data_IF_690353910314
#
_entry.id   IF_690353910314
#
_cell.length_a   1.000
_cell.length_b   1.000
_cell.length_c   1.000
_cell.angle_alpha   90.00
_cell.angle_beta   90.00
_cell.angle_gamma   90.00
#
_symmetry.space_group_name_H-M   'P 1'
#
loop_
_entity.id
_entity.type
_entity.pdbx_description
1 polymer ?
#
# COMPACT_ATOMS: atom_id res chain seq x y z
N UNK A 1 4.34 3.97 9.68
CA UNK A 1 5.10 3.83 8.07
C UNK A 1 4.67 5.47 7.79
N UNK A 2 5.48 6.43 7.61
CA UNK A 2 5.06 7.55 7.06
C UNK A 2 4.36 8.00 5.67
N UNK A 3 4.03 8.88 5.56
CA UNK A 3 3.36 9.18 3.94
C UNK A 3 4.94 9.06 3.19
N UNK A 4 5.55 9.86 3.63
CA UNK A 4 7.03 9.71 2.79
C UNK A 4 7.38 8.33 2.25
N UNK A 5 7.59 7.16 3.24
CA UNK A 5 8.32 5.97 3.52
C UNK A 5 6.97 5.33 2.34
N UNK A 6 5.24 6.14 2.35
CA UNK A 6 5.00 4.93 1.20
C UNK A 6 5.14 5.51 0.19
N UNK A 7 5.69 6.70 -0.17
CA UNK A 7 5.88 7.29 -1.65
C UNK A 7 7.48 6.50 -1.93
N UNK A 8 8.20 6.37 -1.11
CA UNK A 8 9.48 5.91 -1.40
C UNK A 8 9.48 4.03 -1.73
N UNK A 9 8.10 3.81 -1.33
CA UNK A 9 7.67 2.24 -1.62
C UNK A 9 7.30 2.15 -2.89
N UNK A 10 6.70 3.08 -3.36
CA UNK A 10 5.96 3.31 -4.58
C UNK A 10 6.89 2.84 -5.76
N UNK A 11 8.36 3.29 -5.53
CA UNK A 11 9.25 3.22 -6.67
C UNK A 11 9.73 2.04 -6.49
N UNK A 12 9.77 1.00 -5.48
CA UNK A 12 10.20 -0.21 -5.72
C UNK A 12 8.90 -1.55 -5.86
N UNK A 13 8.63 -1.54 -6.96
CA UNK A 13 7.50 -2.51 -7.68
C UNK A 13 8.00 -3.90 -6.14
N UNK A 14 8.91 -4.14 -6.62
CA UNK A 14 9.49 -5.96 -6.30
C UNK A 14 8.96 -5.48 -3.95
N UNK A 15 9.22 -4.88 -3.84
CA UNK A 15 9.52 -4.87 -2.02
C UNK A 15 7.66 -4.69 -2.28
N UNK A 16 7.48 -3.85 -2.78
CA UNK A 16 5.45 -3.98 -2.91
C UNK A 16 5.22 -5.47 -3.14
N UNK A 17 5.17 -5.87 -3.74
CA UNK A 17 4.72 -7.55 -4.18
C UNK A 17 4.91 -8.18 -3.21
N UNK A 18 6.19 -8.62 -2.38
CA UNK A 18 6.48 -8.75 -1.27
C UNK A 18 5.57 -8.98 -0.19
N UNK A 19 5.54 -7.40 0.56
CA UNK A 19 4.65 -6.62 1.26
C UNK A 19 3.16 -7.48 1.00
N UNK A 20 2.65 -7.33 -0.36
CA UNK A 20 1.75 -7.80 -0.52
C UNK A 20 1.18 -9.16 -0.46
N UNK A 21 2.43 -10.75 -0.52
CA UNK A 21 2.12 -11.79 -0.44
C UNK A 21 2.23 -11.90 0.93
N UNK A 22 2.70 -10.81 2.34
CA UNK A 22 3.04 -11.15 3.15
C UNK A 22 1.98 -10.58 4.79
N UNK A 23 1.42 -9.46 3.68
CA UNK A 23 0.31 -9.22 4.69
C UNK A 23 -1.10 -9.36 4.06
N UNK A 24 -2.25 -9.16 4.88
CA UNK A 24 -3.78 -9.32 4.05
C UNK A 24 -3.87 -8.10 4.44
N UNK A 25 -3.87 -6.93 4.90
CA UNK A 25 -4.79 -6.10 5.44
C UNK A 25 -3.53 -4.43 5.54
N UNK A 26 -3.36 -3.58 5.65
CA UNK A 26 -3.33 -2.25 5.77
C UNK A 26 -4.00 -2.02 6.62
N UNK A 27 -3.73 -1.22 8.17
CA UNK A 27 -4.15 -0.72 9.28
C UNK A 27 -3.69 1.29 8.61
N UNK A 28 -4.76 1.81 7.89
CA UNK A 28 -3.93 3.37 8.26
C UNK A 28 -5.02 4.46 8.68
N UNK A 29 -5.06 5.48 8.67
CA UNK A 29 -5.08 6.85 8.86
C UNK A 29 -6.40 6.95 8.07
N UNK A 30 -7.75 7.41 8.23
CA UNK A 30 -8.90 7.81 6.60
C UNK A 30 -7.82 8.53 5.81
N UNK A 31 -7.08 9.62 6.14
CA UNK A 31 -6.55 10.87 5.04
C UNK A 31 -5.29 10.05 4.36
N UNK A 32 -5.25 8.97 4.87
CA UNK A 32 -4.16 8.16 4.02
C UNK A 32 -4.29 7.22 3.40
N UNK A 33 -5.33 6.09 3.65
CA UNK A 33 -6.49 5.24 3.09
C UNK A 33 -7.22 5.77 1.74
N UNK A 34 -6.83 6.88 1.36
CA UNK A 34 -7.62 7.52 0.29
C UNK A 34 -6.60 7.77 -0.63
N UNK A 35 -5.46 8.02 -0.14
CA UNK A 35 -4.46 8.31 -0.95
C UNK A 35 -3.51 7.17 -1.17
N UNK A 36 -3.31 5.82 -0.44
CA UNK A 36 -2.42 4.91 -0.90
C UNK A 36 -3.38 3.79 -2.39
N UNK A 37 -4.48 4.02 -2.33
CA UNK A 37 -4.77 3.08 -4.20
C UNK A 37 -4.28 4.06 -5.29
N UNK A 38 -4.41 5.51 -5.26
CA UNK A 38 -3.43 6.13 -6.18
C UNK A 38 -1.98 6.17 -6.14
N UNK A 39 -1.60 6.30 -4.36
CA UNK A 39 0.06 6.24 -4.76
C UNK A 39 0.66 4.85 -4.50
N UNK A 40 0.30 3.54 -4.39
CA UNK A 40 0.71 2.58 -4.31
C UNK A 40 0.24 1.74 -5.73
N UNK A 41 -0.92 2.17 -6.34
CA UNK A 41 -1.28 1.78 -7.79
C UNK A 41 -2.21 0.54 -7.88
N UNK A 42 -2.10 0.07 -8.88
CA UNK A 42 -2.81 -1.30 -8.90
C UNK A 42 -2.09 -2.68 -8.27
N UNK A 43 -0.69 -2.47 -7.56
CA UNK A 43 0.33 -3.44 -7.68
C UNK A 43 -0.57 -3.96 -6.74
N UNK A 44 -1.13 -3.49 -5.77
CA UNK A 44 -2.10 -3.73 -4.36
C UNK A 44 -3.43 -3.87 -4.79
N UNK A 45 -3.93 -3.37 -5.55
CA UNK A 45 -5.38 -4.13 -5.59
C UNK A 45 -5.62 -5.55 -6.44
N UNK A 46 -4.24 -5.29 -7.12
CA UNK A 46 -4.43 -7.05 -8.19
C UNK A 46 -3.97 -8.00 -6.99
N UNK A 47 -3.30 -7.46 -5.97
CA UNK A 47 -2.83 -8.65 -4.74
C UNK A 47 -4.01 -8.80 -3.97
N UNK A 48 -5.51 -8.18 -3.82
CA UNK A 48 -6.38 -8.89 -3.05
C UNK A 48 -6.24 -8.01 -1.47
N UNK A 49 -5.15 -6.91 -1.18
CA UNK A 49 -5.43 -6.10 -0.73
C UNK A 49 -6.16 -5.24 0.00
N UNK A 50 -6.74 -5.32 0.96
CA UNK A 50 -7.45 -4.59 1.86
C UNK A 50 -6.98 -3.33 2.90
N UNK A 51 -7.45 -2.56 2.82
CA UNK A 51 -7.37 -1.42 3.24
C UNK A 51 -8.35 -0.91 4.32
N UNK A 52 -8.44 -0.70 5.79
CA UNK A 52 -8.95 -1.19 6.88
C UNK A 52 -8.40 0.37 7.63
N UNK A 53 -9.77 0.99 8.16
CA UNK A 53 -9.61 2.25 9.22
C UNK A 53 -8.99 2.15 10.32
#
# INVERSE_FOLDING_TARGET
MDVEALKKLNKNKKLVKKLAKKYHAFLASEAVIKQIPRLLGPGLNKAGMFFSL
#
